data_IF_075344992803
#
_entry.id   IF_075344992803
#
_cell.length_a   1.000
_cell.length_b   1.000
_cell.length_c   1.000
_cell.angle_alpha   90.00
_cell.angle_beta   90.00
_cell.angle_gamma   90.00
#
_symmetry.space_group_name_H-M   'P 1'
#
loop_
_entity.id
_entity.type
_entity.pdbx_description
1 polymer ?
#
# COMPACT_ATOMS: atom_id res chain seq x y z
N UNK A 1 -4.17 20.65 16.94
CA UNK A 1 -4.08 19.21 16.05
C UNK A 1 -2.62 18.93 16.07
N UNK A 2 -1.26 19.64 16.48
CA UNK A 2 -0.10 19.25 16.10
C UNK A 2 0.75 19.30 17.36
N UNK A 3 -0.08 19.40 18.45
CA UNK A 3 0.49 19.15 19.63
C UNK A 3 0.58 17.96 20.60
N UNK A 4 1.28 17.36 20.78
CA UNK A 4 1.22 15.91 21.08
C UNK A 4 1.06 15.04 22.66
N UNK A 5 1.20 16.82 23.31
CA UNK A 5 0.26 16.33 24.55
C UNK A 5 -1.06 16.55 24.86
N UNK A 6 -1.90 17.54 23.56
CA UNK A 6 -2.93 17.90 23.85
C UNK A 6 -3.99 16.57 22.99
N UNK A 7 -2.98 15.82 22.09
CA UNK A 7 -3.55 14.93 21.20
C UNK A 7 -3.38 13.64 21.31
N UNK A 8 -2.53 13.42 22.25
CA UNK A 8 -1.98 12.02 22.42
C UNK A 8 -3.22 11.02 23.05
N UNK A 9 -4.16 12.09 24.28
CA UNK A 9 -5.38 10.93 24.99
C UNK A 9 -6.42 11.34 24.07
N UNK A 10 -6.56 12.37 23.61
CA UNK A 10 -7.61 12.34 22.36
C UNK A 10 -7.48 11.60 20.99
N UNK A 11 -6.63 11.17 20.61
CA UNK A 11 -6.25 9.87 19.58
C UNK A 11 -6.68 8.84 20.36
N UNK A 12 -6.05 8.48 21.24
CA UNK A 12 -6.08 7.14 22.08
C UNK A 12 -7.49 6.95 22.56
N UNK A 13 -8.29 7.79 22.98
CA UNK A 13 -9.63 7.96 23.28
C UNK A 13 -10.64 7.94 22.14
N UNK A 14 -10.84 8.22 21.30
CA UNK A 14 -11.08 8.18 19.44
C UNK A 14 -10.69 6.94 18.82
N UNK A 15 -9.79 6.67 19.55
CA UNK A 15 -9.06 5.17 18.09
C UNK A 15 -8.57 5.48 17.24
N UNK A 16 -7.90 7.03 16.49
CA UNK A 16 -7.28 7.39 15.76
C UNK A 16 -6.11 7.49 15.61
N UNK A 17 -5.66 6.20 16.09
CA UNK A 17 -3.77 6.24 15.80
C UNK A 17 -3.59 5.90 14.40
N UNK A 18 -4.32 5.15 13.82
CA UNK A 18 -3.92 5.12 12.59
C UNK A 18 -4.14 5.98 11.35
N UNK A 19 -4.88 7.21 11.94
CA UNK A 19 -5.57 7.95 10.91
C UNK A 19 -4.88 9.47 11.45
N UNK A 20 -4.56 9.38 12.67
CA UNK A 20 -3.86 11.22 12.91
C UNK A 20 -2.58 11.09 12.06
N UNK A 21 -1.64 10.25 11.53
CA UNK A 21 -0.85 10.94 10.52
C UNK A 21 -1.28 11.31 8.94
N UNK A 22 -2.37 11.75 9.10
CA UNK A 22 -3.13 11.91 7.76
C UNK A 22 -3.28 13.39 7.89
N UNK A 23 -3.45 14.03 9.82
CA UNK A 23 -3.33 15.42 9.71
C UNK A 23 -2.15 16.20 9.69
N UNK A 24 -0.80 15.13 9.32
CA UNK A 24 0.09 16.27 8.96
C UNK A 24 0.06 16.29 7.41
N UNK A 25 -0.58 15.59 6.28
CA UNK A 25 -0.59 16.20 4.92
C UNK A 25 -1.62 17.40 5.38
N UNK A 26 -2.46 17.88 5.69
CA UNK A 26 -3.18 19.09 5.88
C UNK A 26 -2.19 20.43 6.43
N UNK A 27 -1.06 20.17 6.86
CA UNK A 27 0.28 21.02 7.16
C UNK A 27 0.68 21.88 5.64
N UNK A 28 0.45 23.31 6.06
CA UNK A 28 0.78 23.50 4.67
C UNK A 28 2.40 23.88 4.66
N UNK A 29 2.91 22.85 4.73
CA UNK A 29 4.40 23.17 4.79
C UNK A 29 4.77 23.56 3.80
N UNK A 30 5.01 23.11 2.46
CA UNK A 30 5.04 23.56 1.17
C UNK A 30 4.67 25.28 1.32
N UNK A 31 4.07 25.77 1.59
CA UNK A 31 3.64 26.96 2.09
C UNK A 31 4.15 27.83 3.30
N UNK A 32 4.12 27.17 3.96
CA UNK A 32 5.24 27.47 5.24
C UNK A 32 6.74 27.78 4.93
N UNK A 33 7.14 26.42 4.13
CA UNK A 33 8.55 26.66 3.66
C UNK A 33 9.14 27.93 3.01
N UNK A 34 8.00 28.33 2.09
CA UNK A 34 7.72 29.29 0.64
C UNK A 34 7.87 30.25 1.57
N UNK A 35 7.26 30.60 2.40
CA UNK A 35 7.02 32.15 3.02
C UNK A 35 8.33 32.12 3.89
N UNK A 36 8.85 31.36 4.47
CA UNK A 36 9.93 31.51 5.59
C UNK A 36 11.22 31.87 4.75
N UNK A 37 11.18 31.08 3.19
CA UNK A 37 12.48 30.96 2.69
C UNK A 37 12.25 32.71 2.03
N UNK A 38 10.89 33.00 1.49
CA UNK A 38 10.59 34.46 1.51
C UNK A 38 11.09 35.36 2.03
N UNK A 39 11.12 35.39 3.79
CA UNK A 39 11.29 36.80 4.47
C UNK A 39 12.58 36.04 4.40
N UNK A 40 13.75 35.49 3.94
CA UNK A 40 14.95 35.22 4.37
C UNK A 40 15.34 36.48 2.91
N UNK A 41 14.47 36.88 2.23
CA UNK A 41 15.13 37.92 0.72
C UNK A 41 14.92 39.32 1.90
N UNK A 42 15.89 40.08 2.30
CA UNK A 42 15.84 41.40 2.85
C UNK A 42 15.55 42.35 1.53
N UNK A 43 14.18 42.86 2.02
CA UNK A 43 13.37 44.03 1.41
C UNK A 43 14.44 45.24 1.04
N UNK A 44 15.12 45.85 2.17
CA UNK A 44 15.97 46.50 2.46
C UNK A 44 17.17 46.66 1.28
N UNK A 45 17.46 44.91 1.39
CA UNK A 45 18.54 45.13 0.19
C UNK A 45 18.37 46.18 -1.72
N UNK A 46 19.28 46.27 -2.00
CA UNK A 46 19.62 46.09 -3.00
C UNK A 46 18.95 45.44 -4.12
N UNK A 47 18.45 45.81 -5.57
CA UNK A 47 17.07 44.40 -6.43
C UNK A 47 18.48 43.59 -6.82
N UNK A 48 19.87 43.80 -6.97
CA UNK A 48 20.63 42.83 -7.25
C UNK A 48 20.94 41.93 -6.62
N UNK A 49 20.98 42.26 -4.92
CA UNK A 49 21.41 41.22 -3.65
C UNK A 49 19.84 40.40 -3.86
N UNK A 50 19.30 40.87 -4.01
CA UNK A 50 17.69 40.16 -3.78
C UNK A 50 17.20 39.07 -4.95
N UNK A 51 17.85 39.87 -6.28
CA UNK A 51 17.67 38.54 -7.29
C UNK A 51 18.97 37.53 -6.89
N UNK A 52 19.93 38.28 -6.90
CA UNK A 52 20.64 36.46 -6.53
C UNK A 52 20.82 35.66 -5.42
N UNK A 53 20.03 36.26 -3.98
CA UNK A 53 19.55 35.45 -3.02
C UNK A 53 18.41 34.68 -3.70
N UNK A 54 17.31 35.44 -4.14
CA UNK A 54 16.65 34.29 -5.00
C UNK A 54 17.06 33.15 -5.72
N UNK A 55 18.02 33.54 -6.23
CA UNK A 55 18.59 32.23 -7.32
C UNK A 55 19.27 31.42 -6.56
N UNK A 56 20.07 31.96 -5.64
CA UNK A 56 20.72 30.88 -4.46
C UNK A 56 19.66 30.20 -3.71
N UNK A 57 18.64 30.13 -3.37
CA UNK A 57 17.61 29.82 -2.78
C UNK A 57 16.79 28.96 -3.46
N UNK A 58 16.23 29.41 -4.76
CA UNK A 58 15.77 28.22 -6.11
C UNK A 58 16.84 27.52 -6.50
N UNK A 59 18.14 27.85 -6.20
CA UNK A 59 18.69 26.63 -6.82
C UNK A 59 19.09 25.42 -5.64
N UNK A 60 19.17 25.93 -4.00
CA UNK A 60 18.90 24.77 -3.10
C UNK A 60 17.69 24.43 -2.92
N UNK A 61 16.59 24.41 -3.20
CA UNK A 61 14.90 23.69 -3.56
C UNK A 61 15.04 22.77 -4.77
N UNK A 62 15.69 23.41 -5.64
CA UNK A 62 16.05 22.59 -6.91
C UNK A 62 16.99 21.16 -6.47
N UNK A 63 18.38 21.83 -5.91
CA UNK A 63 19.14 20.29 -5.65
C UNK A 63 18.52 19.75 -4.63
N UNK A 64 17.71 20.11 -3.49
CA UNK A 64 17.15 19.45 -2.25
C UNK A 64 15.94 18.50 -2.83
N UNK A 65 14.97 19.11 -3.72
CA UNK A 65 13.81 18.68 -4.28
C UNK A 65 14.12 17.03 -5.22
N UNK A 66 13.43 16.21 -5.39
CA UNK A 66 13.46 14.91 -6.10
C UNK A 66 12.52 15.68 -7.34
N UNK A 67 13.17 15.42 -8.27
CA UNK A 67 12.36 15.75 -10.14
C UNK A 67 11.08 14.47 -9.77
N UNK A 68 10.01 15.25 -9.81
CA UNK A 68 8.69 14.60 -10.21
C UNK A 68 9.12 14.11 -11.77
N UNK A 69 9.68 14.42 -12.53
CA UNK A 69 9.90 13.78 -14.31
C UNK A 69 10.61 12.35 -13.90
N UNK A 70 11.36 12.44 -13.14
CA UNK A 70 12.61 10.99 -12.53
C UNK A 70 11.50 9.72 -12.84
N UNK A 71 10.19 10.37 -12.12
CA UNK A 71 8.82 9.35 -11.70
C UNK A 71 8.03 8.91 -12.87
N UNK A 72 8.00 9.93 -13.90
CA UNK A 72 6.74 9.45 -14.58
C UNK A 72 7.42 8.39 -16.04
N UNK A 73 6.65 6.98 -15.45
CA UNK A 73 7.50 6.03 -16.55
C UNK A 73 6.47 6.17 -18.08
N UNK A 74 7.52 6.12 -18.83
CA UNK A 74 7.49 6.73 -20.27
C UNK A 74 6.00 6.03 -20.69
N UNK A 75 5.81 4.90 -20.35
CA UNK A 75 4.92 3.57 -20.69
C UNK A 75 3.60 3.75 -20.16
N UNK A 76 3.74 3.67 -18.66
CA UNK A 76 2.39 3.70 -17.98
C UNK A 76 2.49 4.72 -17.16
N UNK A 77 0.78 5.30 -18.06
CA UNK A 77 -0.21 6.20 -17.72
C UNK A 77 -0.41 6.13 -16.37
N UNK A 78 -0.40 5.01 -15.76
CA UNK A 78 -1.43 4.67 -14.62
C UNK A 78 -0.77 5.40 -12.99
N UNK A 79 0.79 5.10 -13.20
CA UNK A 79 1.49 5.15 -12.44
C UNK A 79 1.66 4.14 -11.13
N UNK A 80 1.07 2.90 -12.20
CA UNK A 80 0.65 1.51 -11.25
C UNK A 80 2.22 0.36 -11.68
N UNK A 81 2.29 -0.34 -11.17
CA UNK A 81 3.73 -0.96 -11.49
C UNK A 81 2.85 -2.00 -12.55
N UNK A 82 4.08 -2.32 -13.42
CA UNK A 82 3.31 -3.40 -14.30
C UNK A 82 2.81 -4.14 -14.43
N UNK A 83 3.52 -5.31 -13.19
CA UNK A 83 3.29 -6.10 -13.26
C UNK A 83 1.76 -6.17 -12.39
N UNK A 84 1.53 -5.01 -11.93
CA UNK A 84 -0.12 -5.36 -11.53
C UNK A 84 -1.28 -5.13 -12.61
N UNK A 85 -0.52 -4.47 -13.81
CA UNK A 85 -1.57 -4.49 -15.08
C UNK A 85 -2.00 -5.64 -15.60
N UNK A 86 -0.38 -6.26 -15.70
CA UNK A 86 -0.28 -7.77 -16.01
C UNK A 86 -1.22 -8.51 -15.83
N UNK A 87 -1.35 -8.89 -14.27
CA UNK A 87 -2.03 -9.24 -13.20
C UNK A 87 -3.32 -9.19 -13.55
N UNK A 88 -3.53 -8.03 -13.65
CA UNK A 88 -5.13 -7.47 -13.65
C UNK A 88 -5.60 -8.10 -15.04
N UNK A 89 -5.25 -8.18 -15.98
CA UNK A 89 -5.29 -8.57 -17.36
C UNK A 89 -5.39 -10.03 -17.28
N UNK A 90 -4.80 -10.60 -17.05
CA UNK A 90 -4.56 -12.16 -16.63
C UNK A 90 -6.03 -12.59 -16.21
N UNK A 91 -6.23 -12.22 -14.75
CA UNK A 91 -7.66 -12.24 -14.22
C UNK A 91 -8.50 -11.95 -15.16
N UNK A 92 -8.76 -10.80 -15.73
CA UNK A 92 -9.99 -9.78 -16.60
C UNK A 92 -9.87 -11.24 -17.41
N UNK A 93 -8.79 -11.81 -18.30
CA UNK A 93 -9.52 -12.88 -19.31
C UNK A 93 -9.70 -14.30 -19.14
N UNK A 94 -9.02 -14.79 -17.37
CA UNK A 94 -9.38 -15.88 -16.95
C UNK A 94 -11.08 -16.22 -16.72
N UNK A 95 -11.20 -14.97 -16.08
CA UNK A 95 -12.69 -14.81 -15.15
C UNK A 95 -13.88 -15.02 -15.81
N UNK A 96 -15.01 -15.84 -15.30
CA UNK A 96 -16.02 -16.28 -16.37
C UNK A 96 -16.88 -15.07 -15.65
N UNK A 97 -16.81 -14.05 -15.09
CA UNK A 97 -17.75 -13.54 -13.71
C UNK A 97 -17.41 -11.95 -14.18
N UNK A 98 -18.18 -10.51 -14.36
CA UNK A 98 -17.89 -9.36 -14.31
C UNK A 98 -17.34 -9.04 -13.32
N UNK A 99 -17.15 -9.61 -11.75
CA UNK A 99 -16.79 -9.13 -10.95
C UNK A 99 -16.46 -9.68 -10.27
N UNK A 100 -14.98 -10.09 -10.03
CA UNK A 100 -14.73 -11.47 -9.69
C UNK A 100 -14.18 -11.16 -8.14
N UNK A 101 -14.22 -12.28 -7.26
CA UNK A 101 -13.46 -12.09 -6.29
C UNK A 101 -11.89 -12.77 -5.87
N UNK A 102 -11.35 -11.69 -5.10
CA UNK A 102 -9.60 -12.16 -5.59
C UNK A 102 -8.97 -11.92 -4.15
N UNK A 103 -7.87 -12.83 -3.65
CA UNK A 103 -7.17 -12.66 -2.59
C UNK A 103 -5.98 -12.43 -3.16
N UNK A 104 -5.46 -10.84 -2.40
CA UNK A 104 -4.00 -10.65 -3.08
C UNK A 104 -3.40 -10.49 -1.53
N UNK A 105 -2.18 -10.13 -1.67
CA UNK A 105 -1.29 -10.06 -1.25
C UNK A 105 -1.11 -8.24 -0.26
N UNK A 106 -0.45 -7.71 0.64
CA UNK A 106 -0.24 -6.44 0.81
C UNK A 106 -0.10 -5.49 0.30
N UNK A 107 0.94 -6.02 -1.05
CA UNK A 107 1.91 -5.33 -1.77
C UNK A 107 0.91 -4.85 -3.08
N UNK A 108 -0.02 -6.02 -3.52
CA UNK A 108 -0.84 -5.70 -4.78
C UNK A 108 -2.28 -5.21 -4.60
N UNK A 109 -2.48 -5.02 -3.13
CA UNK A 109 -3.75 -4.68 -2.05
C UNK A 109 -4.47 -3.38 -2.70
N UNK A 110 -3.62 -2.30 -2.72
CA UNK A 110 -3.66 -1.04 -2.87
C UNK A 110 -3.65 -0.93 -4.48
N UNK A 111 -3.38 -1.51 -5.27
CA UNK A 111 -2.86 -0.84 -6.28
C UNK A 111 -4.12 -1.69 -7.37
N UNK A 112 -4.09 -2.76 -7.39
CA UNK A 112 -5.24 -3.67 -8.38
C UNK A 112 -6.69 -2.76 -8.65
N UNK A 113 -7.29 -2.62 -7.58
CA UNK A 113 -8.67 -1.69 -7.35
C UNK A 113 -8.42 -0.61 -8.24
N UNK A 114 -7.08 0.51 -8.43
CA UNK A 114 -6.93 1.38 -8.77
C UNK A 114 -6.84 1.44 -10.36
N UNK A 115 -6.46 0.41 -10.83
CA UNK A 115 -6.45 -0.08 -11.97
C UNK A 115 -8.02 -0.79 -12.44
N UNK A 116 -8.26 -1.76 -11.80
CA UNK A 116 -9.75 -2.42 -12.19
C UNK A 116 -10.42 -2.42 -11.36
N UNK A 117 -11.15 -1.37 -11.09
CA UNK A 117 -12.66 -1.32 -10.11
C UNK A 117 -13.72 -2.67 -9.79
N UNK A 118 -13.35 -3.55 -10.91
CA UNK A 118 -14.73 -4.02 -11.13
C UNK A 118 -13.98 -5.32 -10.31
N UNK A 119 -13.00 -5.89 -9.66
CA UNK A 119 -12.27 -6.63 -8.80
C UNK A 119 -13.27 -6.36 -7.31
N UNK A 120 -13.21 -7.60 -6.93
CA UNK A 120 -13.99 -7.24 -5.46
C UNK A 120 -12.66 -7.94 -4.74
N UNK A 121 -11.75 -7.47 -3.27
CA UNK A 121 -11.14 -7.85 -2.74
C UNK A 121 -11.78 -8.67 -1.49
N UNK A 122 -11.47 -9.72 -1.35
CA UNK A 122 -11.73 -11.12 -0.77
C UNK A 122 -11.29 -10.44 0.77
N UNK A 123 -10.64 -9.46 1.20
CA UNK A 123 -10.49 -9.33 1.97
C UNK A 123 -10.54 -7.79 2.60
N UNK A 124 -10.77 -7.37 4.00
CA UNK A 124 -11.29 -5.74 3.83
C UNK A 124 -9.92 -4.99 4.63
N UNK A 125 -10.14 -3.67 4.51
CA UNK A 125 -8.94 -3.03 4.79
C UNK A 125 -8.36 -2.88 6.32
N UNK A 126 -9.12 -3.35 7.58
CA UNK A 126 -8.60 -3.49 8.64
C UNK A 126 -7.91 -4.73 8.62
N UNK A 127 -8.55 -6.20 8.05
CA UNK A 127 -7.90 -7.57 8.12
C UNK A 127 -6.33 -7.53 7.57
N UNK A 128 -6.40 -6.10 6.10
CA UNK A 128 -5.10 -5.99 5.43
C UNK A 128 -3.90 -5.15 5.93
N UNK A 129 -4.50 -4.67 7.10
CA UNK A 129 -3.45 -3.55 7.77
C UNK A 129 -3.72 -4.41 9.43
N UNK A 130 -3.96 -5.22 9.70
CA UNK A 130 -3.46 -5.47 10.89
C UNK A 130 -2.11 -6.03 11.10
N UNK A 131 -1.23 -6.75 10.14
CA UNK A 131 -0.06 -6.92 10.59
C UNK A 131 1.00 -6.34 9.68
N UNK A 132 0.28 -5.01 9.02
CA UNK A 132 0.99 -4.25 7.71
C UNK A 132 2.36 -4.28 8.44
N UNK A 133 2.14 -3.91 9.92
CA UNK A 133 3.76 -3.02 10.52
C UNK A 133 4.65 -3.74 11.46
N UNK A 134 4.00 -5.08 11.77
CA UNK A 134 4.38 -6.06 12.63
C UNK A 134 5.33 -6.87 11.79
N UNK A 135 6.54 -7.17 12.81
CA UNK A 135 7.63 -7.46 11.72
C UNK A 135 7.34 -9.07 12.00
N UNK A 136 8.08 -9.91 11.06
CA UNK A 136 7.50 -11.27 10.84
C UNK A 136 7.96 -11.99 12.24
N UNK A 137 8.66 -11.97 13.06
CA UNK A 137 8.81 -12.57 13.96
C UNK A 137 8.29 -12.24 15.43
N UNK A 138 7.76 -11.36 15.38
CA UNK A 138 6.26 -10.72 16.38
C UNK A 138 4.97 -11.34 16.26
N UNK A 139 5.13 -12.01 14.57
CA UNK A 139 3.75 -12.75 14.49
C UNK A 139 3.28 -13.88 15.37
N UNK A 140 2.19 -14.28 15.55
CA UNK A 140 1.35 -15.42 16.23
C UNK A 140 1.63 -16.21 15.55
N UNK A 141 2.52 -17.53 15.99
CA UNK A 141 3.27 -18.77 15.58
C UNK A 141 1.99 -19.81 15.82
N UNK A 142 1.72 -20.44 14.71
CA UNK A 142 1.46 -21.88 15.06
C UNK A 142 -0.18 -21.93 15.77
N UNK A 143 -0.88 -22.14 15.00
CA UNK A 143 -2.61 -22.67 15.01
C UNK A 143 -3.37 -21.87 15.83
N UNK A 144 -2.60 -20.25 16.61
CA UNK A 144 -3.80 -19.99 17.57
C UNK A 144 -4.30 -18.73 16.93
N UNK A 145 -5.41 -18.95 15.74
CA UNK A 145 -5.98 -18.40 15.70
C UNK A 145 -7.53 -18.08 15.52
N UNK A 146 -7.62 -17.07 16.61
CA UNK A 146 -8.96 -16.61 17.49
C UNK A 146 -10.15 -16.47 16.10
N UNK A 147 -9.82 -16.41 14.99
CA UNK A 147 -10.93 -16.05 14.27
C UNK A 147 -10.69 -16.34 12.72
N UNK A 148 -11.31 -16.33 11.47
CA UNK A 148 -10.69 -16.62 10.11
C UNK A 148 -10.60 -14.92 9.85
N UNK A 149 -10.57 -14.06 10.21
CA UNK A 149 -9.85 -12.84 10.02
C UNK A 149 -9.01 -12.55 10.27
N UNK A 150 -8.27 -13.12 11.36
CA UNK A 150 -6.86 -13.20 12.19
C UNK A 150 -6.00 -14.10 11.16
N UNK A 151 -6.71 -15.53 11.17
CA UNK A 151 -6.56 -16.34 10.19
C UNK A 151 -5.75 -15.93 8.36
N UNK A 152 -6.67 -14.69 8.19
CA UNK A 152 -7.05 -14.15 6.75
C UNK A 152 -5.83 -13.24 6.31
N UNK A 153 -5.69 -12.27 7.59
CA UNK A 153 -4.71 -10.95 8.02
C UNK A 153 -3.20 -11.82 8.35
N UNK A 154 -2.81 -12.56 8.96
CA UNK A 154 -1.48 -13.60 8.42
C UNK A 154 -1.39 -14.28 7.36
N UNK A 155 -2.14 -14.63 6.48
CA UNK A 155 -2.07 -15.32 5.01
C UNK A 155 -1.58 -14.27 4.19
N UNK A 156 -2.33 -12.90 4.03
CA UNK A 156 -1.80 -11.82 2.76
C UNK A 156 -1.03 -11.60 3.33
N UNK A 157 -0.28 -11.50 5.19
CA UNK A 157 1.42 -11.13 4.96
C UNK A 157 2.05 -12.26 4.91
N UNK A 158 1.57 -13.23 4.12
CA UNK A 158 2.80 -14.03 3.70
C UNK A 158 3.44 -15.22 4.37
N UNK A 159 2.11 -15.50 5.68
CA UNK A 159 2.53 -16.60 7.05
C UNK A 159 1.39 -17.51 6.09
N UNK A 160 2.42 -19.00 6.37
CA UNK A 160 1.30 -20.35 6.07
C UNK A 160 0.61 -20.67 7.15
N UNK A 161 -0.47 -20.46 7.26
CA UNK A 161 -1.67 -20.68 7.91
C UNK A 161 -2.37 -22.12 7.53
N UNK A 162 -2.86 -22.60 8.54
CA UNK A 162 -3.74 -24.05 8.02
C UNK A 162 -4.23 -24.21 6.99
N UNK A 163 -4.11 -25.30 5.90
CA UNK A 163 -4.48 -25.35 4.62
C UNK A 163 -6.20 -25.20 5.05
N UNK A 164 -6.60 -26.31 5.58
CA UNK A 164 -8.02 -26.18 5.95
C UNK A 164 -8.61 -25.22 6.20
N UNK A 165 -8.28 -24.38 7.40
CA UNK A 165 -8.98 -23.15 7.25
C UNK A 165 -8.99 -22.36 6.22
N UNK A 166 -7.30 -22.09 5.55
CA UNK A 166 -7.95 -21.23 4.16
C UNK A 166 -8.55 -21.58 3.14
N UNK A 167 -9.15 -23.23 3.14
CA UNK A 167 -9.76 -23.69 2.13
C UNK A 167 -11.40 -23.25 2.56
N UNK A 168 -11.55 -23.22 3.81
CA UNK A 168 -12.76 -22.83 4.32
C UNK A 168 -13.12 -20.99 4.44
N UNK A 169 -12.29 -20.46 3.96
CA UNK A 169 -11.79 -19.65 3.96
C UNK A 169 -12.26 -18.65 2.47
N UNK A 170 -11.33 -19.57 1.69
CA UNK A 170 -11.48 -19.58 0.29
C UNK A 170 -12.86 -19.31 -0.35
N UNK A 171 -13.90 -20.86 0.30
CA UNK A 171 -15.15 -21.27 0.05
C UNK A 171 -16.12 -19.85 0.86
N UNK A 172 -15.86 -19.66 1.84
CA UNK A 172 -17.01 -18.85 2.36
C UNK A 172 -17.11 -17.64 2.09
N UNK A 173 -15.57 -16.82 1.56
CA UNK A 173 -15.56 -15.67 0.32
C UNK A 173 -15.67 -15.77 -0.55
N UNK A 174 -15.96 -16.65 -1.01
CA UNK A 174 -16.14 -17.24 -2.58
C UNK A 174 -14.82 -16.50 -3.54
N UNK A 175 -14.01 -16.82 -3.21
CA UNK A 175 -12.22 -16.52 -3.88
C UNK A 175 -12.58 -16.96 -5.08
N UNK A 176 -12.58 -16.30 -6.21
CA UNK A 176 -12.38 -16.83 -7.80
C UNK A 176 -10.66 -17.19 -7.93
N UNK A 177 -10.01 -15.79 -7.46
CA UNK A 177 -8.59 -15.98 -7.66
C UNK A 177 -7.83 -15.69 -6.55
N UNK A 178 -6.51 -16.15 -6.13
CA UNK A 178 -5.59 -15.83 -5.33
C UNK A 178 -4.40 -15.52 -6.17
N UNK A 179 -3.95 -14.64 -6.09
CA UNK A 179 -2.68 -14.20 -6.70
C UNK A 179 -1.27 -13.50 -5.16
N UNK A 180 -0.66 -14.62 -5.74
CA UNK A 180 0.76 -14.25 -4.27
C UNK A 180 1.97 -13.71 -5.03
N UNK A 181 2.68 -13.45 -4.41
CA UNK A 181 4.31 -13.00 -4.55
C UNK A 181 4.35 -14.42 -4.10
N UNK A 182 5.90 -14.85 -5.07
CA UNK A 182 6.48 -15.79 -5.53
C UNK A 182 7.36 -16.57 -4.17
N UNK A 183 7.71 -15.59 -3.52
CA UNK A 183 8.56 -15.24 -2.45
C UNK A 183 8.24 -15.96 -1.12
N UNK A 184 6.82 -15.72 -0.77
CA UNK A 184 5.51 -16.72 0.41
C UNK A 184 5.25 -18.18 -0.53
N UNK A 185 4.76 -18.55 0.83
CA UNK A 185 4.54 -19.59 0.58
C UNK A 185 5.38 -20.92 0.06
N UNK A 186 5.78 -22.25 0.88
CA UNK A 186 6.22 -23.37 0.10
C UNK A 186 5.47 -24.07 -1.04
N UNK A 187 5.94 -24.53 -2.12
CA UNK A 187 4.98 -25.50 -3.12
C UNK A 187 4.63 -27.14 -2.61
N UNK A 188 4.65 -26.90 -1.31
CA UNK A 188 4.24 -28.13 -0.48
C UNK A 188 2.87 -27.52 0.39
N UNK A 189 3.30 -26.15 0.72
CA UNK A 189 1.93 -25.66 1.51
C UNK A 189 0.78 -25.68 0.40
N UNK A 190 1.03 -24.80 -0.82
CA UNK A 190 0.09 -24.18 -1.75
C UNK A 190 -0.42 -26.28 -2.31
N UNK A 191 0.42 -27.12 -2.09
CA UNK A 191 -0.69 -28.32 -3.16
C UNK A 191 -1.76 -28.72 -1.72
N UNK A 192 -1.55 -27.76 -0.72
CA UNK A 192 -2.73 -28.37 0.24
C UNK A 192 -4.15 -27.84 0.18
N UNK A 193 -3.99 -26.30 -0.61
CA UNK A 193 -4.78 -25.45 -0.96
C UNK A 193 -5.59 -26.27 -2.36
N UNK A 194 -6.84 -25.54 -2.39
CA UNK A 194 -7.67 -26.49 -3.34
C UNK A 194 -7.79 -25.16 -4.48
N UNK A 195 -6.29 -24.91 -4.88
CA UNK A 195 -6.16 -23.81 -6.03
C UNK A 195 -6.32 -24.61 -7.27
N UNK A 196 -6.73 -23.43 -8.28
CA UNK A 196 -5.67 -24.40 -10.15
C UNK A 196 -5.06 -22.73 -10.61
N UNK A 197 -4.28 -23.22 -10.69
CA UNK A 197 -3.08 -22.71 -11.47
C UNK A 197 -3.39 -22.11 -12.83
N UNK A 198 -3.37 -20.82 -13.06
CA UNK A 198 -3.97 -19.98 -13.70
C UNK A 198 -2.73 -19.00 -14.99
N UNK A 199 -1.91 -18.47 -14.12
CA UNK A 199 -1.00 -18.36 -14.69
C UNK A 199 0.40 -17.42 -13.77
N UNK A 200 1.43 -17.01 -14.39
CA UNK A 200 2.43 -16.12 -13.70
C UNK A 200 3.08 -14.85 -14.17
N UNK A 201 2.95 -13.75 -13.25
CA UNK A 201 3.59 -12.53 -14.20
C UNK A 201 4.19 -11.97 -13.34
N UNK A 202 5.28 -11.55 -13.86
CA UNK A 202 6.67 -11.15 -13.09
C UNK A 202 7.05 -11.57 -11.60
N UNK A 203 7.37 -12.88 -10.87
CA UNK A 203 7.43 -13.26 -9.61
C UNK A 203 5.99 -13.12 -8.73
N UNK A 204 4.84 -13.33 -9.19
CA UNK A 204 3.05 -12.92 -9.32
C UNK A 204 3.00 -14.85 -9.65
N UNK A 205 2.08 -15.25 -9.31
CA UNK A 205 1.92 -16.11 -9.48
C UNK A 205 -0.19 -16.08 -9.58
N UNK A 206 -1.06 -16.83 -10.29
CA UNK A 206 -2.23 -16.81 -10.17
C UNK A 206 -3.02 -18.12 -9.76
N UNK A 207 -3.89 -18.41 -9.46
CA UNK A 207 -4.32 -19.50 -9.01
C UNK A 207 -6.13 -19.23 -8.87
#
# INVERSE_FOLDING_TARGET
VYNPFLMRPIIEKMGWEDRYMRFYWLLPAEFLCAYLLARLVNRKAKREVQFAVGVVVLGIVFLCGSSLVKYIPDENVYKIDSWVLETSELIAEASKKENPVILVDQEMYSSIRQYDPTVIEAVNNTEMARYMFTDTEELPVDGQYDDHSTAVSLFVKGVEVDASIMNEIFAERQVDFFVRNTRYYSAEYLQQLDLTYVGAVEGYEVY
#
